data_IF_299571534062
#
_entry.id   IF_299571534062
#
_cell.length_a   1.000
_cell.length_b   1.000
_cell.length_c   1.000
_cell.angle_alpha   90.00
_cell.angle_beta   90.00
_cell.angle_gamma   90.00
#
_symmetry.space_group_name_H-M   'P 1'
#
loop_
_entity.id
_entity.type
_entity.pdbx_description
1 polymer ?
#
# COMPACT_ATOMS: atom_id res chain seq x y z
N UNK A 1 -9.47 1.82 44.96
CA UNK A 1 -8.25 1.49 43.97
C UNK A 1 -8.79 1.97 42.38
N UNK A 2 -8.30 3.11 42.02
CA UNK A 2 -8.85 3.27 40.29
C UNK A 2 -8.54 2.82 39.49
N UNK A 3 -9.33 1.87 38.85
CA UNK A 3 -8.96 0.96 37.62
C UNK A 3 -8.45 1.78 36.33
N UNK A 4 -7.02 1.40 35.78
CA UNK A 4 -6.71 1.97 35.15
C UNK A 4 -6.66 1.15 33.79
N UNK A 5 -6.88 1.55 32.59
CA UNK A 5 -7.00 1.55 31.47
C UNK A 5 -5.76 0.91 30.39
N UNK A 6 -4.35 0.80 31.58
CA UNK A 6 -2.93 0.53 31.26
C UNK A 6 -3.40 -1.07 31.82
N UNK A 7 -4.04 -1.81 32.84
CA UNK A 7 -4.16 -2.87 33.36
C UNK A 7 -4.99 -3.95 32.19
N UNK A 8 -4.31 -4.37 31.07
CA UNK A 8 -4.98 -5.23 30.32
C UNK A 8 -6.17 -6.15 31.07
N UNK A 9 -5.89 -6.73 32.15
CA UNK A 9 -7.02 -7.58 32.49
C UNK A 9 -8.09 -6.96 32.98
N UNK A 10 -8.08 -5.56 33.31
CA UNK A 10 -9.14 -4.89 33.13
C UNK A 10 -9.71 -4.33 31.89
N UNK A 11 -9.32 -4.05 30.92
CA UNK A 11 -9.32 -3.62 29.57
C UNK A 11 -10.18 -5.19 29.29
N UNK A 12 -9.82 -6.48 29.30
CA UNK A 12 -9.83 -7.84 29.05
C UNK A 12 -11.48 -7.84 29.37
N UNK A 13 -11.52 -7.56 31.15
CA UNK A 13 -12.88 -8.20 31.41
C UNK A 13 -13.90 -7.00 31.02
N UNK A 14 -13.74 -5.75 30.85
CA UNK A 14 -14.41 -4.50 30.42
C UNK A 14 -15.13 -5.16 29.14
N UNK A 15 -13.82 -5.69 27.82
CA UNK A 15 -14.83 -5.85 26.58
C UNK A 15 -15.50 -7.07 26.94
N UNK A 16 -14.99 -8.06 27.83
CA UNK A 16 -15.91 -9.15 27.74
C UNK A 16 -17.56 -8.44 28.01
N UNK A 17 -17.31 -8.13 29.17
CA UNK A 17 -19.13 -7.50 29.51
C UNK A 17 -19.53 -6.99 28.97
N UNK A 18 -19.08 -6.19 27.81
CA UNK A 18 -19.62 -5.29 26.75
C UNK A 18 -20.48 -6.27 25.88
N UNK A 19 -20.18 -7.22 25.76
CA UNK A 19 -20.51 -8.41 25.05
C UNK A 19 -20.08 -8.30 22.90
N UNK A 20 -19.38 -7.24 22.71
CA UNK A 20 -18.92 -6.47 21.68
C UNK A 20 -17.98 -7.26 21.04
N UNK A 21 -17.88 -7.33 19.87
CA UNK A 21 -16.71 -7.67 19.03
C UNK A 21 -15.42 -6.50 18.82
N UNK A 22 -14.39 -6.37 19.24
CA UNK A 22 -13.08 -5.42 18.83
C UNK A 22 -12.90 -5.70 17.69
N UNK A 23 -12.82 -4.63 17.15
CA UNK A 23 -12.09 -4.67 15.37
C UNK A 23 -10.92 -3.13 15.92
N UNK A 24 -9.92 -3.79 15.23
CA UNK A 24 -8.70 -2.41 15.07
C UNK A 24 -8.84 -2.19 13.68
N UNK A 25 -8.95 -0.97 12.94
CA UNK A 25 -8.75 -0.67 11.71
C UNK A 25 -7.56 0.19 11.51
N UNK A 26 -6.89 0.42 10.58
CA UNK A 26 -5.71 1.35 10.04
C UNK A 26 -4.62 1.01 11.11
N UNK A 27 -4.79 -0.30 11.33
CA UNK A 27 -3.33 -0.77 12.25
C UNK A 27 -2.19 -0.49 11.51
N UNK A 28 -2.16 -0.45 10.29
CA UNK A 28 -1.04 0.12 9.37
C UNK A 28 -0.06 1.77 9.68
N UNK A 29 -0.78 2.27 10.75
CA UNK A 29 -0.70 3.59 11.34
C UNK A 29 0.04 3.40 12.18
N UNK A 30 0.08 2.59 13.27
CA UNK A 30 0.94 2.41 14.08
C UNK A 30 2.67 2.34 13.89
N UNK A 31 3.22 2.91 14.69
CA UNK A 31 4.89 2.96 14.45
C UNK A 31 5.15 1.26 14.87
N UNK A 32 6.57 1.27 14.42
CA UNK A 32 6.61 -0.43 14.61
C UNK A 32 6.96 -0.77 16.33
N UNK A 33 7.14 0.40 16.57
CA UNK A 33 7.33 0.06 18.35
C UNK A 33 5.78 0.00 18.89
N UNK A 34 5.04 1.09 18.27
CA UNK A 34 3.66 0.19 19.01
C UNK A 34 2.61 -1.03 18.42
N UNK A 35 3.24 -1.31 16.86
CA UNK A 35 2.83 -2.73 16.78
C UNK A 35 3.32 -3.60 17.09
N UNK A 36 4.60 -3.63 18.04
CA UNK A 36 5.40 -4.45 18.70
C UNK A 36 4.94 -4.61 19.91
N UNK A 37 4.40 -3.03 20.55
CA UNK A 37 4.00 -3.36 21.81
C UNK A 37 2.57 -4.14 22.16
N UNK A 38 2.04 -3.44 21.08
CA UNK A 38 0.59 -4.36 20.94
C UNK A 38 0.57 -5.76 20.69
N UNK A 39 1.78 -6.34 20.17
CA UNK A 39 1.84 -7.61 19.52
C UNK A 39 1.86 -8.54 20.80
N UNK A 40 2.91 -7.75 21.84
CA UNK A 40 2.95 -8.45 23.06
C UNK A 40 1.55 -8.48 23.60
N UNK A 41 0.41 -7.08 23.90
CA UNK A 41 -0.60 -7.10 24.70
C UNK A 41 -1.69 -8.10 24.37
N UNK A 42 -1.38 -8.51 22.99
CA UNK A 42 -2.52 -9.19 21.91
C UNK A 42 -1.72 -10.41 22.92
N UNK A 43 -1.29 -11.24 23.55
CA UNK A 43 -1.17 -12.48 23.91
C UNK A 43 -1.69 -12.33 25.03
N UNK A 44 -1.88 -11.21 25.83
CA UNK A 44 -2.44 -11.24 27.03
C UNK A 44 -3.82 -11.42 26.90
N UNK A 45 -4.22 -10.76 25.91
CA UNK A 45 -5.86 -10.07 25.70
C UNK A 45 -6.27 -11.94 25.01
N UNK A 46 -5.16 -12.68 24.39
CA UNK A 46 -5.51 -13.57 23.97
C UNK A 46 -5.93 -15.32 25.35
N UNK A 47 -5.02 -14.58 26.23
CA UNK A 47 -4.92 -15.25 27.05
C UNK A 47 -5.88 -15.29 28.47
N UNK A 48 -6.66 -13.89 28.19
CA UNK A 48 -7.45 -13.83 29.14
C UNK A 48 -9.19 -13.81 27.75
N UNK A 49 -9.11 -14.40 27.08
CA UNK A 49 -10.11 -14.82 26.12
C UNK A 49 -10.84 -13.93 25.34
N UNK A 50 -10.00 -13.03 25.07
CA UNK A 50 -10.44 -11.52 23.97
C UNK A 50 -9.91 -11.67 22.80
N UNK A 51 -10.90 -11.80 21.91
CA UNK A 51 -10.23 -11.92 20.03
C UNK A 51 -10.27 -10.81 19.76
N UNK A 52 -9.50 -10.09 18.60
CA UNK A 52 -9.29 -8.92 18.22
C UNK A 52 -9.18 -9.42 16.72
N UNK A 53 -9.94 -8.11 15.97
CA UNK A 53 -9.79 -8.19 14.44
C UNK A 53 -9.30 -7.26 14.20
N UNK A 54 -8.07 -7.72 13.33
CA UNK A 54 -7.44 -6.49 12.79
C UNK A 54 -7.18 -6.05 11.56
N UNK A 55 -7.52 -4.87 10.97
CA UNK A 55 -7.42 -4.63 9.82
C UNK A 55 -6.75 -3.96 9.43
N UNK A 56 -5.95 -3.89 8.39
CA UNK A 56 -4.46 -3.07 8.02
C UNK A 56 -4.16 -3.56 6.52
N UNK A 57 -3.50 -3.20 6.16
CA UNK A 57 -2.37 -2.48 4.85
C UNK A 57 -0.89 -2.79 5.21
N UNK A 58 -0.34 -3.90 4.66
CA UNK A 58 0.86 -4.50 4.96
C UNK A 58 1.26 -5.61 3.89
N UNK A 59 2.48 -5.58 3.08
CA UNK A 59 3.30 -6.29 2.47
C UNK A 59 3.57 -7.57 3.09
N UNK A 60 3.84 -7.67 4.48
CA UNK A 60 4.60 -8.97 5.30
C UNK A 60 3.56 -9.62 5.81
N UNK A 61 4.09 -11.04 4.99
CA UNK A 61 2.87 -11.70 5.73
C UNK A 61 3.67 -12.40 7.02
N UNK A 62 2.62 -12.84 8.20
CA UNK A 62 2.62 -12.75 9.23
C UNK A 62 3.32 -11.91 10.47
N UNK A 63 3.11 -10.34 10.00
CA UNK A 63 3.75 -9.57 10.21
C UNK A 63 3.29 -9.60 11.89
N UNK A 64 2.61 -9.75 12.85
CA UNK A 64 2.28 -9.62 13.88
C UNK A 64 3.19 -11.05 14.70
N UNK A 65 3.40 -11.89 13.58
CA UNK A 65 4.53 -13.30 14.38
C UNK A 65 5.39 -13.10 14.30
N UNK A 66 6.02 -12.07 13.39
CA UNK A 66 7.34 -11.58 13.49
C UNK A 66 7.37 -10.59 14.19
N UNK A 67 6.99 -9.31 15.11
CA UNK A 67 6.90 -8.91 16.19
C UNK A 67 6.96 -9.78 17.15
N UNK A 68 5.91 -10.77 17.75
CA UNK A 68 5.73 -11.81 18.74
C UNK A 68 5.29 -12.75 18.55
N UNK A 69 6.88 -13.95 18.37
CA UNK A 69 6.49 -15.45 17.61
C UNK A 69 5.79 -16.48 18.64
N UNK A 70 5.18 -15.93 19.86
CA UNK A 70 3.94 -16.35 20.76
C UNK A 70 2.77 -16.24 20.25
N UNK A 71 2.64 -15.65 19.35
CA UNK A 71 1.20 -15.50 18.39
C UNK A 71 0.77 -16.63 17.67
N UNK A 72 2.30 -17.24 17.12
CA UNK A 72 1.93 -18.61 16.40
C UNK A 72 1.05 -19.44 17.12
N UNK A 73 0.20 -19.96 16.02
CA UNK A 73 -1.21 -20.48 16.35
C UNK A 73 -2.24 -20.17 17.43
N UNK A 74 -2.42 -18.53 17.23
CA UNK A 74 -2.92 -17.83 18.15
C UNK A 74 -3.60 -16.30 17.04
N UNK A 75 -3.21 -16.57 15.89
CA UNK A 75 -3.55 -15.31 14.92
C UNK A 75 -3.58 -16.62 13.43
N UNK A 76 -5.21 -15.98 12.87
CA UNK A 76 -5.27 -16.70 11.13
C UNK A 76 -5.28 -14.92 10.89
N UNK A 77 -4.07 -15.19 9.73
CA UNK A 77 -4.31 -14.09 8.57
C UNK A 77 -5.05 -14.22 7.80
N UNK A 78 -6.17 -13.58 7.45
CA UNK A 78 -7.00 -13.73 5.88
C UNK A 78 -6.64 -12.33 4.84
N UNK A 79 -5.83 -12.84 3.84
CA UNK A 79 -5.14 -11.97 3.50
C UNK A 79 -6.08 -11.35 1.82
N UNK A 80 -6.51 -10.42 1.69
CA UNK A 80 -7.68 -10.09 1.00
C UNK A 80 -7.35 -9.22 -0.70
N UNK A 81 -7.16 -9.98 -1.34
CA UNK A 81 -6.60 -9.66 -3.00
C UNK A 81 -7.91 -9.32 -3.70
N UNK A 82 -7.42 -8.52 -4.50
CA UNK A 82 -8.65 -8.26 -5.91
C UNK A 82 -8.12 -9.03 -7.15
N UNK A 83 -8.74 -10.27 -7.55
CA UNK A 83 -8.32 -10.91 -8.88
C UNK A 83 -8.75 -10.38 -10.38
N UNK A 84 -8.01 -10.37 -10.95
CA UNK A 84 -8.71 -9.56 -12.00
C UNK A 84 -10.30 -9.84 -12.57
N UNK A 85 -10.44 -10.80 -11.95
CA UNK A 85 -12.17 -11.44 -12.77
C UNK A 85 -12.70 -10.80 -11.57
N UNK A 86 -12.46 -10.25 -10.26
CA UNK A 86 -13.40 -9.71 -9.14
C UNK A 86 -13.04 -8.34 -9.76
N UNK A 87 -12.55 -7.82 -10.06
CA UNK A 87 -12.49 -6.37 -11.07
C UNK A 87 -13.34 -6.15 -12.19
N UNK A 88 -13.48 -6.88 -12.86
CA UNK A 88 -14.50 -7.18 -13.88
C UNK A 88 -15.69 -7.47 -13.48
N UNK A 89 -15.78 -8.17 -12.71
CA UNK A 89 -17.05 -8.27 -11.88
C UNK A 89 -17.59 -6.82 -11.32
N UNK A 90 -16.41 -6.04 -10.19
CA UNK A 90 -16.96 -4.45 -10.04
C UNK A 90 -17.28 -3.57 -11.54
N UNK A 91 -16.31 -3.43 -12.13
CA UNK A 91 -16.94 -3.15 -13.82
C UNK A 91 -18.51 -3.73 -14.34
N UNK A 92 -18.61 -4.69 -14.14
CA UNK A 92 -20.00 -5.35 -14.79
C UNK A 92 -20.87 -4.87 -13.88
N UNK A 93 -21.14 -5.11 -12.30
CA UNK A 93 -22.46 -4.69 -11.75
C UNK A 93 -22.29 -3.19 -11.52
N UNK A 94 -21.29 -2.25 -11.65
CA UNK A 94 -21.27 -0.64 -11.76
C UNK A 94 -21.84 -0.33 -13.14
N UNK A 95 -21.57 -1.15 -13.91
CA UNK A 95 -22.09 -0.61 -15.55
C UNK A 95 -23.43 -1.28 -15.74
N UNK A 96 -24.09 -2.56 -15.10
CA UNK A 96 -25.64 -2.64 -14.97
C UNK A 96 -26.43 -1.92 -14.10
N UNK A 97 -25.90 -1.22 -13.05
CA UNK A 97 -26.64 0.00 -12.48
C UNK A 97 -26.67 1.09 -12.95
N UNK A 98 -26.29 1.49 -14.10
CA UNK A 98 -25.76 2.53 -14.50
C UNK A 98 -26.66 2.86 -16.13
N UNK A 99 -26.93 1.40 -16.81
CA UNK A 99 -27.14 1.05 -17.55
C UNK A 99 -25.99 1.00 -18.96
N UNK A 100 -24.71 0.78 -18.41
CA UNK A 100 -23.58 1.27 -19.33
C UNK A 100 -23.22 -0.61 -19.83
N UNK A 101 -22.47 -0.85 -20.72
CA UNK A 101 -21.95 -2.00 -21.24
C UNK A 101 -20.12 -1.58 -21.41
N UNK A 102 -19.65 -2.17 -20.47
CA UNK A 102 -18.28 -1.98 -20.92
C UNK A 102 -17.63 -2.95 -21.95
N UNK A 103 -17.15 -2.57 -23.24
CA UNK A 103 -16.23 -3.31 -23.79
C UNK A 103 -14.98 -4.38 -23.19
N UNK A 104 -15.05 -5.57 -23.52
CA UNK A 104 -13.98 -6.14 -23.19
C UNK A 104 -12.32 -5.34 -23.19
N UNK A 105 -12.21 -4.79 -24.89
CA UNK A 105 -11.04 -3.86 -24.71
C UNK A 105 -10.45 -3.06 -23.24
N UNK A 106 -12.12 -2.41 -22.89
CA UNK A 106 -11.90 -1.23 -22.19
C UNK A 106 -11.73 -1.81 -20.73
N UNK A 107 -12.57 -2.82 -20.47
CA UNK A 107 -12.51 -3.15 -19.12
C UNK A 107 -11.00 -4.22 -18.71
N UNK A 108 -10.63 -4.63 -20.05
CA UNK A 108 -9.15 -4.93 -19.76
C UNK A 108 -7.67 -4.02 -19.72
N UNK A 109 -8.03 -2.53 -20.05
CA UNK A 109 -7.21 -2.07 -20.03
C UNK A 109 -7.35 -1.29 -18.29
N UNK A 110 -8.72 -1.13 -18.34
CA UNK A 110 -9.12 -0.73 -16.61
C UNK A 110 -8.31 -1.48 -15.79
N UNK A 111 -8.45 -3.03 -16.13
CA UNK A 111 -8.04 -3.94 -15.31
C UNK A 111 -6.84 -3.67 -14.84
N UNK A 112 -5.69 -3.73 -16.16
CA UNK A 112 -4.26 -4.07 -16.09
C UNK A 112 -3.93 -2.14 -15.76
N UNK A 113 -4.33 -1.33 -16.03
CA UNK A 113 -4.12 0.13 -15.33
C UNK A 113 -4.03 0.15 -13.76
N UNK A 114 -4.99 -0.47 -12.89
CA UNK A 114 -5.72 -0.61 -11.72
C UNK A 114 -4.80 -0.98 -10.50
N UNK A 115 -3.71 -2.09 -11.14
CA UNK A 115 -2.82 -2.92 -10.34
C UNK A 115 -3.23 -3.62 -9.19
N UNK A 116 -4.62 -4.37 -9.53
CA UNK A 116 -5.17 -4.80 -8.34
C UNK A 116 -5.91 -4.10 -7.14
N UNK A 117 -5.74 -2.85 -7.66
CA UNK A 117 -6.43 -2.04 -6.45
C UNK A 117 -8.31 -1.70 -7.06
N UNK A 118 -9.27 -1.74 -6.37
CA UNK A 118 -10.32 -1.49 -6.87
C UNK A 118 -10.48 0.31 -6.66
N UNK A 119 -9.83 0.60 -5.51
CA UNK A 119 -9.96 2.02 -5.60
C UNK A 119 -9.72 2.86 -6.80
N UNK A 120 -8.23 2.61 -7.40
CA UNK A 120 -7.56 2.84 -8.62
C UNK A 120 -9.12 2.36 -10.00
N UNK A 121 -9.20 1.24 -10.07
CA UNK A 121 -10.21 1.13 -11.04
C UNK A 121 -11.35 2.18 -11.21
N UNK A 122 -12.27 2.20 -9.78
CA UNK A 122 -13.32 3.35 -9.88
C UNK A 122 -13.04 4.31 -10.04
N UNK A 123 -11.65 4.99 -9.30
CA UNK A 123 -11.41 6.73 -9.91
C UNK A 123 -11.13 6.24 -11.48
N UNK A 124 -10.58 5.54 -12.17
CA UNK A 124 -10.35 5.21 -13.48
C UNK A 124 -11.38 5.93 -14.38
N UNK A 125 -12.59 4.45 -14.07
CA UNK A 125 -13.58 4.75 -14.93
C UNK A 125 -14.26 5.71 -14.30
N UNK A 126 -14.71 6.59 -13.25
CA UNK A 126 -14.94 7.44 -12.92
C UNK A 126 -15.16 8.94 -13.79
N UNK A 127 -13.22 8.85 -13.78
CA UNK A 127 -12.62 10.12 -14.56
C UNK A 127 -13.16 9.72 -16.26
N UNK A 128 -13.03 8.59 -16.87
CA UNK A 128 -13.14 8.18 -18.08
C UNK A 128 -14.78 8.33 -18.63
N UNK A 129 -15.52 8.13 -17.69
CA UNK A 129 -17.08 8.36 -18.12
C UNK A 129 -17.34 9.94 -18.05
N UNK A 130 -16.69 11.11 -16.87
CA UNK A 130 -16.83 11.78 -17.15
C UNK A 130 -16.20 12.87 -18.38
N UNK A 131 -15.04 12.57 -18.90
CA UNK A 131 -14.47 12.10 -20.28
C UNK A 131 -15.45 12.07 -21.30
N UNK A 132 -16.34 11.27 -21.44
CA UNK A 132 -16.88 10.79 -22.11
C UNK A 132 -18.35 11.58 -21.75
N UNK A 133 -18.72 12.65 -20.75
CA UNK A 133 -19.94 13.06 -20.25
C UNK A 133 -21.02 12.62 -20.24
N UNK A 134 -20.89 11.40 -19.93
CA UNK A 134 -21.96 10.13 -19.06
C UNK A 134 -21.79 10.31 -17.60
N UNK A 135 -22.86 11.36 -16.73
CA UNK A 135 -22.53 11.65 -15.36
C UNK A 135 -23.96 11.02 -14.88
N UNK A 136 -24.66 10.58 -15.45
CA UNK A 136 -25.85 10.15 -15.24
C UNK A 136 -26.47 8.60 -15.59
N UNK A 137 -27.17 8.01 -14.93
CA UNK A 137 -27.72 6.63 -15.45
C UNK A 137 -28.48 7.24 -16.66
N UNK A 138 -28.10 6.37 -17.80
CA UNK A 138 -28.76 6.18 -19.04
C UNK A 138 -29.86 5.85 -18.99
N UNK A 139 -30.84 6.36 -19.95
CA UNK A 139 -32.07 5.66 -20.34
C UNK A 139 -31.92 4.17 -21.26
N UNK A 140 -31.17 4.63 -21.77
CA UNK A 140 -30.83 3.13 -22.81
C UNK A 140 -29.54 2.54 -22.36
N UNK A 141 -29.10 1.56 -22.92
CA UNK A 141 -27.83 1.15 -22.75
C UNK A 141 -27.06 1.50 -23.66
N UNK A 142 -25.81 2.12 -23.06
CA UNK A 142 -24.68 2.43 -23.76
C UNK A 142 -23.22 1.78 -23.47
N UNK A 143 -22.79 1.97 -24.92
CA UNK A 143 -21.53 0.92 -24.52
C UNK A 143 -20.67 1.82 -24.66
N UNK A 144 -19.74 1.23 -23.67
CA UNK A 144 -17.98 2.47 -23.22
C UNK A 144 -17.07 1.59 -23.68
N UNK A 145 -16.59 1.83 -24.72
CA UNK A 145 -15.48 1.31 -25.69
C UNK A 145 -14.30 2.49 -26.09
N UNK A 146 -14.37 3.39 -25.04
CA UNK A 146 -13.52 4.86 -25.69
C UNK A 146 -12.23 4.32 -24.98
N UNK A 147 -11.36 3.90 -25.30
CA UNK A 147 -10.19 3.85 -24.77
C UNK A 147 -8.65 5.09 -24.50
N UNK A 148 -9.58 6.54 -25.44
CA UNK A 148 -8.56 7.61 -25.51
C UNK A 148 -8.91 8.14 -24.22
N UNK A 149 -10.07 8.35 -24.11
CA UNK A 149 -11.38 8.42 -22.77
C UNK A 149 -10.58 8.09 -21.30
N UNK A 150 -10.57 7.02 -21.86
CA UNK A 150 -9.36 5.76 -20.51
C UNK A 150 -8.64 6.73 -20.41
N UNK A 151 -7.37 6.99 -21.44
CA UNK A 151 -6.06 7.33 -21.09
C UNK A 151 -6.28 8.86 -20.73
N UNK A 152 -6.89 9.50 -21.13
CA UNK A 152 -7.26 10.86 -20.59
C UNK A 152 -7.51 10.98 -19.42
N UNK A 153 -8.46 9.86 -18.38
CA UNK A 153 -8.56 10.26 -17.62
C UNK A 153 -7.57 9.85 -16.68
N UNK A 154 -6.76 8.60 -16.98
CA UNK A 154 -5.81 8.32 -16.53
C UNK A 154 -4.37 8.97 -16.27
N UNK A 155 -4.46 9.90 -16.95
CA UNK A 155 -3.55 11.18 -17.09
C UNK A 155 -3.79 12.04 -16.09
N UNK A 156 -5.44 12.58 -16.13
CA UNK A 156 -5.63 13.23 -14.78
C UNK A 156 -5.25 12.62 -13.58
N UNK A 157 -5.83 11.44 -13.51
CA UNK A 157 -5.55 11.29 -12.20
C UNK A 157 -4.09 10.85 -11.80
N UNK A 158 -3.07 10.89 -12.72
CA UNK A 158 -1.85 10.84 -12.43
C UNK A 158 -1.08 12.32 -11.94
N UNK A 159 -1.63 13.42 -12.26
CA UNK A 159 -1.24 14.54 -12.60
C UNK A 159 -1.76 15.33 -11.18
N UNK A 160 -3.37 15.01 -10.57
CA UNK A 160 -3.34 14.87 -9.32
C UNK A 160 -2.85 14.43 -8.20
N UNK A 161 -2.13 12.85 -8.65
CA UNK A 161 -0.85 12.37 -7.82
C UNK A 161 0.68 13.38 -7.43
N UNK A 162 0.55 13.86 -8.51
CA UNK A 162 2.02 14.31 -8.91
C UNK A 162 2.55 15.20 -7.42
N UNK A 163 1.68 16.28 -6.96
CA UNK A 163 2.54 16.95 -5.46
C UNK A 163 3.07 15.93 -4.79
N UNK A 164 1.86 14.76 -4.61
CA UNK A 164 2.12 13.71 -3.21
C UNK A 164 3.44 13.22 -3.86
N UNK A 165 3.39 12.23 -4.99
CA UNK A 165 4.32 11.92 -5.24
C UNK A 165 6.07 12.47 -5.27
N UNK A 166 5.92 13.98 -6.31
CA UNK A 166 7.32 14.20 -6.28
C UNK A 166 7.43 14.76 -5.19
N UNK A 167 6.63 15.21 -3.80
CA UNK A 167 7.21 15.30 -2.32
C UNK A 167 7.79 13.82 -1.40
N UNK A 168 7.16 13.08 -1.82
CA UNK A 168 7.28 11.87 -1.64
C UNK A 168 8.86 11.57 -2.09
N UNK A 169 9.12 11.38 -3.09
CA UNK A 169 10.44 10.99 -4.01
C UNK A 169 11.65 11.86 -3.21
N UNK A 170 11.02 13.25 -2.81
CA UNK A 170 12.05 14.52 -2.69
C UNK A 170 12.77 13.82 -1.00
N UNK A 171 11.70 13.59 -0.25
CA UNK A 171 11.69 13.35 1.09
C UNK A 171 12.66 12.04 1.26
N UNK A 172 12.79 11.13 0.44
CA UNK A 172 13.44 9.74 0.73
C UNK A 172 14.44 9.91 -0.39
N UNK A 173 14.55 10.61 -1.09
CA UNK A 173 15.96 10.88 -1.98
C UNK A 173 16.78 11.85 -1.36
N UNK A 174 16.46 12.75 -0.54
CA UNK A 174 17.22 13.64 0.34
C UNK A 174 17.71 12.86 1.59
N UNK A 175 17.02 11.87 1.94
CA UNK A 175 17.36 11.05 3.41
C UNK A 175 17.80 11.97 5.16
N UNK A 176 18.42 11.57 5.37
CA UNK A 176 18.51 11.90 6.84
C UNK A 176 19.67 12.84 7.46
N UNK A 177 20.51 12.95 6.46
CA UNK A 177 21.85 13.94 6.60
C UNK A 177 22.17 14.03 5.15
N UNK A 178 22.25 15.24 4.41
CA UNK A 178 23.48 15.33 3.38
C UNK A 178 24.63 16.01 3.76
N UNK A 179 26.11 15.18 3.36
CA UNK A 179 26.85 15.23 3.28
C UNK A 179 27.68 15.63 2.52
N UNK A 180 28.53 16.84 1.93
CA UNK A 180 29.10 16.84 1.09
C UNK A 180 29.94 16.21 0.29
N UNK A 181 30.71 14.60 1.05
CA UNK A 181 30.83 13.78 0.12
C UNK A 181 29.79 12.55 -0.06
N UNK A 182 28.39 12.46 0.05
CA UNK A 182 27.57 11.83 0.11
C UNK A 182 27.43 10.75 -1.10
N UNK A 183 27.31 9.56 -1.12
CA UNK A 183 27.09 8.51 -2.18
C UNK A 183 25.64 8.72 -3.07
N UNK A 184 24.74 9.88 -2.13
CA UNK A 184 23.58 9.26 -2.57
C UNK A 184 22.83 8.30 -3.05
N UNK A 185 23.28 7.67 -1.82
CA UNK A 185 22.61 6.29 -1.77
C UNK A 185 21.36 5.94 -1.81
N UNK A 186 20.20 7.25 -0.73
CA UNK A 186 18.89 7.15 -0.45
C UNK A 186 18.43 7.25 -2.18
N UNK A 187 18.89 8.20 -3.18
CA UNK A 187 18.53 8.54 -4.22
C UNK A 187 18.65 7.54 -5.19
N UNK A 188 19.47 7.03 -5.55
CA UNK A 188 20.07 5.71 -6.26
C UNK A 188 19.11 5.01 -5.86
N UNK A 189 18.73 4.22 -4.33
CA UNK A 189 18.01 3.62 -3.80
C UNK A 189 16.45 4.10 -4.39
N UNK A 190 16.09 4.92 -4.23
CA UNK A 190 14.77 5.36 -4.78
C UNK A 190 14.29 5.36 -6.53
N UNK A 191 15.53 5.87 -6.80
CA UNK A 191 15.46 5.80 -8.56
C UNK A 191 15.07 4.31 -8.96
N UNK A 192 16.20 3.58 -8.98
CA UNK A 192 16.00 2.19 -9.07
C UNK A 192 14.21 1.49 -8.22
N UNK A 193 14.08 2.00 -7.30
CA UNK A 193 12.75 1.91 -6.94
C UNK A 193 11.35 2.09 -7.96
N UNK A 194 11.85 3.44 -8.85
CA UNK A 194 10.51 3.74 -9.43
C UNK A 194 10.83 3.35 -10.75
N UNK A 195 12.11 3.06 -11.21
CA UNK A 195 12.12 2.42 -12.46
C UNK A 195 12.15 0.97 -12.46
N UNK A 196 11.81 -0.05 -11.67
CA UNK A 196 11.73 -0.91 -11.66
C UNK A 196 10.52 -1.63 -12.37
N UNK A 197 10.62 -2.99 -12.95
CA UNK A 197 9.58 -3.32 -13.80
C UNK A 197 8.51 -3.38 -13.24
N UNK A 198 7.00 -3.22 -13.78
CA UNK A 198 5.93 -3.16 -12.76
C UNK A 198 5.55 -4.65 -12.60
N UNK A 199 6.05 -5.70 -12.90
CA UNK A 199 5.89 -7.67 -12.64
C UNK A 199 6.61 -7.55 -10.98
N UNK A 200 7.86 -6.82 -11.10
CA UNK A 200 8.88 -6.91 -9.82
C UNK A 200 8.13 -5.86 -8.77
N UNK A 201 8.01 -4.74 -9.42
CA UNK A 201 7.08 -3.72 -8.38
C UNK A 201 5.93 -3.95 -7.45
N UNK A 202 4.95 -5.35 -8.42
CA UNK A 202 4.07 -5.26 -7.98
C UNK A 202 3.40 -6.61 -6.58
N UNK A 203 4.83 -6.95 -6.99
CA UNK A 203 5.38 -8.04 -6.08
C UNK A 203 6.12 -7.89 -4.60
N UNK A 204 7.69 -7.82 -4.81
CA UNK A 204 8.82 -6.87 -3.90
C UNK A 204 9.95 -7.02 -4.31
N UNK A 205 10.76 -6.23 -4.56
CA UNK A 205 12.17 -5.42 -4.93
C UNK A 205 13.25 -6.30 -3.78
N UNK A 206 14.11 -6.81 -3.98
CA UNK A 206 14.88 -7.74 -3.49
C UNK A 206 15.99 -6.79 -2.87
N UNK A 207 16.54 -6.70 -1.31
CA UNK A 207 17.76 -5.92 -1.50
C UNK A 207 18.60 -6.22 -2.52
N UNK A 208 19.12 -7.30 -3.07
CA UNK A 208 20.34 -7.63 -3.95
C UNK A 208 19.77 -7.02 -5.59
N UNK A 209 18.41 -7.00 -5.85
CA UNK A 209 18.29 -6.42 -7.06
C UNK A 209 18.82 -5.02 -7.06
N UNK A 210 18.06 -4.61 -5.61
CA UNK A 210 18.28 -2.52 -5.70
C UNK A 210 19.84 -2.21 -5.85
N UNK A 211 20.52 -3.51 -4.99
CA UNK A 211 22.20 -3.26 -4.48
C UNK A 211 22.50 -3.51 -6.03
N UNK A 212 22.60 -4.37 -6.92
CA UNK A 212 23.35 -4.57 -8.63
C UNK A 212 22.80 -3.20 -9.39
N UNK A 213 21.25 -3.13 -9.23
CA UNK A 213 21.29 -1.59 -10.16
C UNK A 213 21.62 -0.44 -9.25
N UNK A 214 21.63 -0.26 -8.22
CA UNK A 214 22.32 1.29 -7.90
C UNK A 214 24.06 1.35 -7.91
N UNK A 215 24.99 -0.29 -7.44
CA UNK A 215 26.12 -0.18 -7.65
C UNK A 215 26.70 -0.03 -8.87
N UNK A 216 25.76 -0.29 -10.15
CA UNK A 216 26.23 0.21 -11.27
C UNK A 216 26.11 1.30 -11.79
N UNK A 217 25.43 2.52 -11.33
CA UNK A 217 25.54 3.59 -11.20
C UNK A 217 26.55 4.40 -10.31
N UNK A 218 27.00 3.55 -9.05
CA UNK A 218 27.25 4.59 -8.27
C UNK A 218 28.27 2.85 -7.27
N UNK A 219 29.57 2.80 -7.66
CA UNK A 219 30.22 1.63 -7.11
C UNK A 219 30.20 2.22 -5.87
N UNK A 220 30.59 3.04 -5.32
CA UNK A 220 30.80 3.50 -3.91
C UNK A 220 30.11 2.60 -3.23
N UNK A 221 28.64 2.41 -3.63
CA UNK A 221 27.49 2.21 -2.49
C UNK A 221 27.96 0.09 -1.60
N UNK A 222 27.97 0.35 -0.79
CA UNK A 222 28.09 -1.01 -0.35
C UNK A 222 26.60 -1.72 0.27
N UNK A 223 26.67 -2.79 -0.04
CA UNK A 223 25.37 -3.36 0.33
C UNK A 223 25.07 -3.15 1.83
N UNK A 224 25.96 -3.37 2.52
CA UNK A 224 25.04 -3.28 4.27
C UNK A 224 24.69 -1.70 4.45
N UNK A 225 25.49 -0.41 3.75
CA UNK A 225 24.73 0.87 3.75
C UNK A 225 23.57 1.24 3.29
N UNK A 226 23.54 0.12 2.43
CA UNK A 226 22.04 0.06 1.64
C UNK A 226 21.09 -0.39 2.38
N UNK A 227 21.13 -1.81 2.88
CA UNK A 227 20.46 -2.38 3.62
C UNK A 227 19.61 -1.47 5.07
N UNK A 228 20.70 -0.95 5.93
CA UNK A 228 20.35 0.38 6.82
C UNK A 228 19.79 1.30 6.06
N UNK A 229 19.90 1.80 4.95
CA UNK A 229 19.16 2.97 3.99
C UNK A 229 17.55 2.40 3.99
N UNK A 230 17.57 1.40 3.23
CA UNK A 230 16.16 0.85 3.48
C UNK A 230 15.40 0.54 4.46
N UNK A 231 15.78 0.26 5.56
CA UNK A 231 15.35 -0.29 6.70
C UNK A 231 14.65 1.43 7.31
N UNK A 232 15.26 2.57 6.84
CA UNK A 232 15.10 4.43 7.08
C UNK A 232 14.04 4.57 6.29
N UNK A 233 13.65 4.32 5.27
CA UNK A 233 12.74 4.22 4.46
C UNK A 233 11.35 5.07 4.81
N UNK A 234 10.19 3.86 5.27
CA UNK A 234 9.25 4.01 6.22
C UNK A 234 9.41 5.67 7.19
N UNK A 235 10.55 6.07 7.56
CA UNK A 235 10.52 6.82 8.67
C UNK A 235 10.41 7.92 8.17
N UNK A 236 10.91 8.39 6.57
CA UNK A 236 11.37 9.29 5.75
C UNK A 236 10.01 9.70 4.86
N UNK A 237 8.73 8.87 5.03
CA UNK A 237 7.71 8.74 4.17
C UNK A 237 6.74 9.46 5.06
N UNK A 238 6.60 8.62 5.98
CA UNK A 238 5.20 8.68 6.95
C UNK A 238 5.38 10.41 7.73
N UNK A 239 4.52 10.91 8.16
CA UNK A 239 4.30 12.47 8.69
C UNK A 239 3.65 11.76 10.27
N UNK A 240 4.01 12.98 11.19
CA UNK A 240 3.95 12.56 12.81
C UNK A 240 2.51 11.32 13.66
N UNK A 241 1.74 11.04 12.64
CA UNK A 241 0.68 10.27 12.57
C UNK A 241 0.74 8.92 11.68
N UNK A 242 1.68 8.66 11.43
CA UNK A 242 1.96 7.47 10.63
C UNK A 242 1.77 7.48 9.41
N UNK A 243 0.53 8.52 8.48
CA UNK A 243 0.25 8.51 7.41
C UNK A 243 1.28 8.87 6.13
N UNK A 244 0.92 8.45 4.94
CA UNK A 244 1.80 8.27 4.00
C UNK A 244 2.91 7.41 3.91
N UNK A 245 2.46 6.00 3.64
CA UNK A 245 3.66 5.00 3.75
C UNK A 245 2.91 4.46 1.73
N UNK A 246 4.34 4.51 1.12
CA UNK A 246 4.02 4.61 -0.27
C UNK A 246 4.75 2.98 -0.31
N UNK A 247 6.07 3.09 0.18
CA UNK A 247 7.08 1.75 0.09
C UNK A 247 7.19 1.37 1.70
N UNK A 248 7.35 0.02 1.72
CA UNK A 248 7.71 -0.47 2.84
C UNK A 248 8.81 -1.72 2.84
N UNK A 249 9.82 -1.71 3.74
CA UNK A 249 11.02 -2.54 3.64
C UNK A 249 10.41 -3.75 4.73
N UNK A 250 10.80 -5.02 4.30
CA UNK A 250 10.80 -5.91 5.11
C UNK A 250 12.12 -6.78 5.22
N UNK A 251 12.31 -6.37 6.63
CA UNK A 251 13.61 -6.58 7.27
C UNK A 251 13.83 -8.05 7.26
N UNK A 252 13.00 -9.27 7.70
CA UNK A 252 13.18 -10.80 6.99
C UNK A 252 13.72 -11.11 5.80
N UNK A 253 12.59 -10.51 4.96
CA UNK A 253 12.81 -11.48 3.60
C UNK A 253 14.11 -9.98 2.98
N UNK A 254 14.46 -8.87 3.16
CA UNK A 254 15.31 -8.09 2.57
C UNK A 254 14.88 -7.55 1.84
N UNK A 255 13.49 -7.23 1.73
CA UNK A 255 13.07 -6.51 0.33
C UNK A 255 11.88 -5.27 0.12
N UNK A 256 11.89 -4.59 -0.42
CA UNK A 256 11.20 -3.63 -0.74
C UNK A 256 9.53 -3.77 -1.40
N UNK A 257 8.38 -3.52 -0.59
CA UNK A 257 7.26 -3.71 -1.89
C UNK A 257 6.64 -2.50 -1.76
N UNK A 258 5.92 -2.02 -2.75
CA UNK A 258 5.07 -1.13 -3.16
C UNK A 258 3.90 -1.55 -2.44
N UNK A 259 3.61 -0.44 -1.12
CA UNK A 259 2.36 -0.38 -0.59
C UNK A 259 1.10 0.04 -1.13
N UNK A 260 1.33 1.62 -1.95
CA UNK A 260 0.40 2.45 -2.70
C UNK A 260 0.45 2.14 -3.90
N UNK A 261 -0.52 1.32 -4.98
CA UNK A 261 -0.10 0.57 -5.59
C UNK A 261 -0.62 1.89 -6.93
N UNK A 262 -0.99 3.53 -6.69
CA UNK A 262 -1.28 4.76 -7.52
C UNK A 262 0.24 4.84 -7.36
N UNK A 263 1.43 4.83 -6.82
CA UNK A 263 2.75 4.96 -7.28
C UNK A 263 2.97 4.58 -8.52
N UNK A 264 2.47 3.03 -8.87
CA UNK A 264 2.82 1.77 -10.27
C UNK A 264 1.95 3.09 -11.47
N UNK A 265 1.18 3.65 -11.13
CA UNK A 265 0.22 4.22 -12.31
C UNK A 265 0.16 5.26 -12.31
N UNK A 266 1.35 6.23 -11.50
CA UNK A 266 1.83 7.64 -11.42
C UNK A 266 2.98 7.16 -11.93
N UNK A 267 3.52 6.79 -11.83
CA UNK A 267 5.48 6.17 -12.46
C UNK A 267 4.73 5.98 -14.06
N UNK A 268 4.21 5.08 -14.38
CA UNK A 268 3.75 4.44 -15.69
C UNK A 268 3.24 5.97 -16.76
N UNK A 269 2.61 6.81 -16.28
CA UNK A 269 2.65 8.07 -17.02
C UNK A 269 3.66 9.16 -16.88
N UNK A 270 4.08 9.51 -15.68
CA UNK A 270 4.62 11.02 -15.54
C UNK A 270 5.71 10.64 -14.99
N UNK A 271 6.47 9.51 -14.44
CA UNK A 271 8.18 8.98 -14.40
C UNK A 271 8.67 8.43 -15.19
N UNK A 272 8.35 8.48 -16.98
CA UNK A 272 9.37 7.83 -17.86
C UNK A 272 10.01 8.90 -18.50
#
# INVERSE_FOLDING_TARGET
MGQDVSDLRFVADLLKASGRRVVIEDFHYLSVAERRKFAFDLKALWDYGVFVVIIGVWSQNNMLIFLNPDLTGRIEEIPIYWSGDDLRRVLKKGGDALSLEFTEEFAAACVNDCYGNVGILQSLTLKALDVMGIRETASNKVVVDRLDALQAAALQYADQLNPLYQQFAKRVSGGIRTRQDSTGIYAYAMAVILEAPDELALRSLSLDYIFQKAYSREPRIQKGNLRTVLEKFEQLQVDSEGRGLVIAYNEAEAEISVVDRQLLLYRKLLYR
#
